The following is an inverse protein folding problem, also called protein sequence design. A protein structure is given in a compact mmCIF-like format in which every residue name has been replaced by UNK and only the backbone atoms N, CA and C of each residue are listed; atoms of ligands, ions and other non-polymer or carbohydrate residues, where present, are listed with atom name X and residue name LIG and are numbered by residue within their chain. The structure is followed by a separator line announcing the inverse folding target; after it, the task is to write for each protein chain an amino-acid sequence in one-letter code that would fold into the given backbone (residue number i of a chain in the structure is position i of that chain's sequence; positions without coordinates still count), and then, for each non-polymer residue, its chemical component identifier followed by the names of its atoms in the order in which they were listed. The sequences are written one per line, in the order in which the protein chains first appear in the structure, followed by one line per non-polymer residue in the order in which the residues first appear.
data_IF_500749600497
#
_entry.id   IF_500749600497
#
_cell.length_a   1.000
_cell.length_b   1.000
_cell.length_c   1.000
_cell.angle_alpha   90.00
_cell.angle_beta   90.00
_cell.angle_gamma   90.00
#
_symmetry.space_group_name_H-M   'P 1'
#
loop_
_entity.id
_entity.type
_entity.pdbx_description
1 polymer ?
#
# COMPACT_ATOMS: atom_id res chain seq x y z
N UNK A 1 -13.37 14.79 6.26
CA UNK A 1 -15.01 14.69 6.24
C UNK A 1 -14.99 15.12 4.42
N UNK A 2 -15.30 14.68 3.81
CA UNK A 2 -16.02 14.88 2.83
C UNK A 2 -15.51 13.37 1.52
N UNK A 3 -16.17 12.03 1.89
CA UNK A 3 -16.02 11.35 0.48
C UNK A 3 -16.73 11.98 -0.33
N UNK A 4 -16.86 12.37 -1.07
CA UNK A 4 -17.13 13.20 -1.79
C UNK A 4 -17.58 12.32 -2.81
N UNK A 5 -19.03 11.81 -3.54
CA UNK A 5 -19.68 10.64 -3.98
C UNK A 5 -19.27 10.94 -5.53
N UNK A 6 -18.00 10.15 -5.66
CA UNK A 6 -17.52 9.73 -6.74
C UNK A 6 -18.15 9.56 -8.09
N UNK A 7 -18.40 10.52 -8.83
CA UNK A 7 -19.69 10.21 -9.76
C UNK A 7 -19.92 9.10 -10.44
N UNK A 8 -20.80 8.12 -10.55
CA UNK A 8 -21.03 7.16 -10.93
C UNK A 8 -20.88 6.78 -12.45
N UNK A 9 -21.39 7.87 -13.29
CA UNK A 9 -20.93 8.19 -14.74
C UNK A 9 -18.99 7.92 -14.86
N UNK A 10 -18.50 8.99 -13.47
CA UNK A 10 -17.03 8.76 -13.58
C UNK A 10 -16.70 7.00 -13.90
N UNK A 11 -17.05 6.45 -12.50
CA UNK A 11 -16.53 4.75 -12.35
C UNK A 11 -16.45 4.20 -13.77
N UNK A 12 -17.81 4.63 -14.47
CA UNK A 12 -18.38 3.87 -15.51
C UNK A 12 -17.24 4.03 -16.80
N UNK A 13 -16.77 5.07 -16.97
CA UNK A 13 -15.45 5.13 -17.93
C UNK A 13 -14.47 4.91 -17.97
N UNK A 14 -14.47 4.80 -16.46
CA UNK A 14 -13.08 3.74 -15.98
C UNK A 14 -13.53 2.44 -16.27
N UNK A 15 -14.22 2.12 -15.78
CA UNK A 15 -14.74 0.15 -16.24
C UNK A 15 -14.97 -0.28 -17.78
N UNK A 16 -15.29 1.05 -18.37
CA UNK A 16 -15.46 0.68 -20.05
C UNK A 16 -13.69 0.73 -20.58
N UNK A 17 -12.91 1.18 -19.97
CA UNK A 17 -11.65 1.02 -20.13
C UNK A 17 -10.88 -0.52 -19.77
N UNK A 18 -11.72 -1.52 -18.84
CA UNK A 18 -11.48 -2.43 -18.35
C UNK A 18 -12.08 -3.93 -19.18
N UNK A 19 -13.35 -2.91 -20.21
CA UNK A 19 -13.92 -3.88 -20.81
C UNK A 19 -15.29 -4.50 -19.87
N UNK A 20 -15.75 -3.77 -19.34
CA UNK A 20 -16.97 -3.80 -18.39
C UNK A 20 -18.08 -2.75 -18.72
N UNK A 21 -19.12 -3.12 -19.31
CA UNK A 21 -20.78 -2.30 -19.37
C UNK A 21 -21.38 -2.12 -18.49
N UNK A 22 -21.72 -0.80 -18.83
CA UNK A 22 -22.51 -0.30 -17.64
C UNK A 22 -23.71 -1.25 -16.39
N UNK A 23 -24.26 -1.63 -17.51
CA UNK A 23 -25.49 -2.75 -17.16
C UNK A 23 -25.18 -3.95 -16.10
N UNK A 24 -23.90 -4.31 -16.56
CA UNK A 24 -23.38 -5.45 -15.88
C UNK A 24 -22.63 -5.31 -14.80
N UNK A 25 -22.32 -4.52 -14.48
CA UNK A 25 -21.37 -3.91 -13.02
C UNK A 25 -21.79 -3.15 -11.49
N UNK A 26 -22.22 -4.11 -10.49
CA UNK A 26 -22.15 -3.39 -9.18
C UNK A 26 -20.78 -2.78 -8.55
N UNK A 27 -20.91 -1.98 -8.17
CA UNK A 27 -20.21 -1.19 -7.86
C UNK A 27 -20.50 -0.58 -6.14
N UNK A 28 -19.69 -1.42 -5.16
CA UNK A 28 -19.82 -0.92 -3.72
C UNK A 28 -18.04 -0.29 -3.24
N UNK A 29 -18.64 0.67 -2.38
CA UNK A 29 -17.47 1.14 -1.46
C UNK A 29 -16.55 -0.12 -1.04
N UNK A 30 -15.50 0.02 -0.83
CA UNK A 30 -14.53 -1.58 0.13
C UNK A 30 -13.57 -0.67 0.83
N UNK A 31 -13.69 -1.04 2.15
CA UNK A 31 -12.80 -0.79 3.11
C UNK A 31 -12.49 0.62 3.44
N UNK A 32 -12.46 1.29 4.63
CA UNK A 32 -11.96 2.49 5.08
C UNK A 32 -10.64 3.18 4.87
N UNK A 33 -10.04 2.84 3.63
CA UNK A 33 -8.58 3.23 3.63
C UNK A 33 -8.50 4.92 3.51
N UNK A 34 -7.84 4.92 4.14
CA UNK A 34 -6.78 6.85 4.24
C UNK A 34 -6.70 7.51 3.35
N UNK A 35 -6.30 7.24 2.69
CA UNK A 35 -5.52 7.36 1.31
C UNK A 35 -5.79 7.42 -0.17
N UNK A 36 -5.94 5.78 -0.40
CA UNK A 36 -6.96 6.02 -1.63
C UNK A 36 -7.76 5.34 -1.54
N UNK A 37 -8.79 5.80 -2.54
CA UNK A 37 -10.60 5.52 -2.67
C UNK A 37 -10.40 3.88 -3.39
N UNK A 38 -10.90 3.19 -2.65
CA UNK A 38 -10.77 1.57 -2.99
C UNK A 38 -12.91 1.18 -3.15
N UNK A 39 -13.02 0.30 -4.09
CA UNK A 39 -14.34 -0.19 -4.70
C UNK A 39 -14.66 -1.86 -5.04
N UNK A 40 -15.69 -2.29 -3.96
CA UNK A 40 -15.64 -3.43 -5.37
C UNK A 40 -16.62 -3.54 -6.16
N UNK A 41 -15.97 -4.16 -7.00
CA UNK A 41 -16.74 -4.26 -8.82
C UNK A 41 -16.81 -5.59 -8.47
N UNK A 42 -18.31 -5.60 -8.78
CA UNK A 42 -18.95 -7.25 -9.10
C UNK A 42 -19.12 -7.25 -10.77
N UNK A 43 -18.94 -8.07 -11.67
CA UNK A 43 -19.22 -8.17 -12.95
C UNK A 43 -19.28 -9.88 -13.34
N UNK A 44 -20.63 -10.08 -14.84
CA UNK A 44 -20.59 -11.66 -14.74
C UNK A 44 -19.13 -12.60 -15.07
N UNK A 45 -18.09 -11.61 -15.03
CA UNK A 45 -16.71 -12.40 -15.53
C UNK A 45 -15.89 -12.66 -13.89
N UNK A 46 -16.37 -11.52 -12.58
CA UNK A 46 -15.89 -12.38 -11.36
C UNK A 46 -16.48 -10.89 -10.76
N UNK A 47 -15.50 -10.88 -9.54
CA UNK A 47 -15.21 -9.65 -8.78
C UNK A 47 -14.04 -9.36 -8.88
N UNK A 48 -13.78 -7.55 -8.43
CA UNK A 48 -12.53 -7.12 -8.87
C UNK A 48 -12.86 -5.85 -7.92
N UNK A 49 -11.13 -5.41 -7.67
CA UNK A 49 -11.21 -4.15 -6.34
C UNK A 49 -10.66 -3.34 -7.77
N UNK A 50 -11.58 -2.08 -7.58
CA UNK A 50 -11.17 -0.49 -8.01
C UNK A 50 -10.84 0.25 -7.33
N UNK A 51 -9.54 0.79 -7.45
CA UNK A 51 -8.71 1.72 -6.75
C UNK A 51 -8.42 2.60 -7.50
N UNK A 52 -8.81 3.94 -6.82
CA UNK A 52 -8.37 5.35 -6.95
C UNK A 52 -7.21 5.62 -6.58
N UNK A 53 -5.91 6.13 -6.87
CA UNK A 53 -4.56 6.68 -6.47
C UNK A 53 -5.11 7.80 -6.18
N UNK A 54 -4.79 8.17 -4.69
CA UNK A 54 -4.36 9.73 -4.68
C UNK A 54 -3.13 10.49 -4.64
N UNK A 55 -3.42 11.22 -6.26
CA UNK A 55 -2.13 11.49 -6.54
C UNK A 55 -1.63 12.93 -5.54
N UNK A 56 -2.82 13.58 -4.67
CA UNK A 56 -2.08 14.56 -4.11
C UNK A 56 -0.84 14.00 -2.81
N UNK A 57 -1.28 12.72 -2.99
CA UNK A 57 -0.07 12.02 -1.35
C UNK A 57 1.18 11.06 -2.90
N UNK A 58 0.43 10.55 -4.14
CA UNK A 58 1.88 9.69 -4.57
C UNK A 58 1.52 10.43 -5.76
N UNK A 59 2.52 11.40 -5.83
CA UNK A 59 2.75 12.37 -7.08
C UNK A 59 3.28 11.66 -8.37
N UNK A 60 3.48 10.66 -8.72
CA UNK A 60 4.31 9.86 -9.81
C UNK A 60 3.47 8.33 -9.87
N UNK A 61 1.86 8.39 -10.02
CA UNK A 61 1.10 7.05 -10.13
C UNK A 61 1.63 6.00 -10.85
N UNK A 62 2.53 6.69 -11.84
CA UNK A 62 2.81 5.60 -13.30
C UNK A 62 4.28 5.41 -12.61
N UNK A 63 4.93 5.65 -11.56
CA UNK A 63 5.89 4.83 -10.83
C UNK A 63 5.61 3.91 -9.93
N UNK A 64 4.30 3.85 -9.40
CA UNK A 64 3.42 2.75 -8.64
C UNK A 64 3.09 1.92 -9.99
N UNK A 65 3.04 1.77 -10.66
CA UNK A 65 2.80 1.37 -11.84
C UNK A 65 3.75 0.18 -12.29
N UNK A 66 4.62 0.52 -13.01
CA UNK A 66 5.82 0.31 -13.17
C UNK A 66 6.55 -0.90 -11.88
N UNK A 67 6.51 -0.21 -10.36
CA UNK A 67 7.30 -1.08 -9.82
C UNK A 67 6.79 -2.32 -9.67
N UNK A 68 5.22 -2.15 -9.73
CA UNK A 68 3.99 -3.29 -9.46
C UNK A 68 4.56 -4.31 -10.71
N UNK A 69 4.77 -3.80 -11.48
CA UNK A 69 4.74 -4.73 -13.09
C UNK A 69 6.15 -5.17 -12.79
N UNK A 70 7.35 -4.23 -12.73
CA UNK A 70 8.67 -4.98 -12.17
C UNK A 70 8.04 -6.14 -11.62
N UNK A 71 8.05 -6.24 -10.11
CA UNK A 71 7.65 -7.09 -9.03
C UNK A 71 6.77 -8.05 -9.85
N UNK A 72 6.10 -8.02 -10.43
CA UNK A 72 4.60 -9.06 -10.88
C UNK A 72 6.24 -9.91 -11.93
N UNK A 73 6.48 -9.00 -12.57
CA UNK A 73 7.34 -9.82 -13.97
C UNK A 73 8.51 -11.05 -13.10
N UNK A 74 9.22 -10.16 -12.18
CA UNK A 74 10.20 -10.75 -11.34
C UNK A 74 9.39 -12.35 -10.56
N UNK A 75 8.21 -11.85 -9.66
CA UNK A 75 7.57 -13.13 -9.00
C UNK A 75 6.82 -14.00 -10.12
N UNK A 76 6.51 -14.22 -11.34
CA UNK A 76 5.91 -14.66 -12.13
C UNK A 76 7.30 -15.85 -12.73
N UNK A 77 8.76 -15.30 -12.55
CA UNK A 77 9.71 -15.95 -13.04
C UNK A 77 10.60 -16.71 -12.18
N UNK A 78 10.77 -16.34 -11.13
CA UNK A 78 11.21 -17.20 -9.73
C UNK A 78 10.36 -17.55 -8.56
N UNK A 79 9.49 -16.90 -8.65
CA UNK A 79 8.36 -17.43 -7.24
C UNK A 79 7.12 -17.58 -8.49
N UNK A 80 6.22 -18.67 -9.00
CA UNK A 80 5.17 -18.72 -9.85
C UNK A 80 4.21 -19.06 -8.30
N UNK A 81 4.48 -19.50 -7.71
CA UNK A 81 3.60 -20.29 -6.51
C UNK A 81 3.36 -19.37 -5.92
N UNK A 82 3.92 -18.17 -5.60
CA UNK A 82 3.46 -17.29 -5.05
C UNK A 82 2.44 -15.87 -5.21
N UNK A 83 1.39 -15.77 -3.92
CA UNK A 83 -0.06 -14.94 -4.85
C UNK A 83 0.65 -13.31 -5.02
N UNK A 84 0.71 -12.95 -5.76
CA UNK A 84 1.06 -11.70 -5.82
C UNK A 84 -0.13 -11.11 -6.60
N UNK A 85 -0.59 -10.38 -6.36
CA UNK A 85 -1.89 -9.54 -6.43
C UNK A 85 -1.43 -8.40 -7.71
N UNK A 86 -1.14 -8.78 -8.63
CA UNK A 86 -0.85 -7.26 -9.63
C UNK A 86 -2.50 -6.31 -10.17
N UNK A 87 -2.50 -5.40 -10.91
CA UNK A 87 -3.30 -4.88 -11.37
C UNK A 87 -3.59 -5.83 -12.77
N UNK A 88 -4.59 -5.78 -13.00
CA UNK A 88 -5.58 -6.59 -14.41
C UNK A 88 -5.35 -5.52 -15.30
N UNK A 89 -4.70 -5.72 -16.36
CA UNK A 89 -4.36 -4.69 -17.64
C UNK A 89 -5.65 -4.01 -18.11
N UNK A 90 -5.81 -2.73 -18.72
CA UNK A 90 -7.04 -2.02 -19.31
C UNK A 90 -6.61 -2.69 -20.87
N UNK A 91 -8.23 -2.53 -21.53
CA UNK A 91 -7.74 -2.92 -22.81
C UNK A 91 -7.01 -2.58 -24.11
N UNK A 92 -6.21 -1.22 -23.30
CA UNK A 92 -4.89 -0.69 -24.16
C UNK A 92 -4.10 -1.24 -23.71
N UNK A 93 -4.05 -2.57 -22.78
CA UNK A 93 -2.38 -3.21 -22.01
C UNK A 93 -1.90 -2.99 -21.16
N UNK A 94 -2.33 -1.18 -20.69
CA UNK A 94 -1.57 -0.09 -19.13
C UNK A 94 -2.08 -1.12 -18.11
N UNK A 95 -1.61 -0.69 -17.15
CA UNK A 95 -1.79 -1.44 -15.51
C UNK A 95 -2.70 -0.46 -14.93
N UNK A 96 -2.72 1.46 -15.59
CA UNK A 96 -3.20 2.44 -14.98
C UNK A 96 -4.29 3.11 -15.70
N UNK A 97 -5.21 3.16 -15.90
CA UNK A 97 -6.17 3.83 -16.54
C UNK A 97 -6.41 5.33 -15.97
N UNK A 98 -5.67 6.55 -16.29
CA UNK A 98 -6.40 7.79 -16.73
C UNK A 98 -7.55 8.13 -16.95
N UNK A 99 -8.22 8.76 -16.19
CA UNK A 99 -9.80 9.55 -15.96
C UNK A 99 -10.75 11.13 -15.53
N UNK A 100 -10.69 11.67 -15.98
CA UNK A 100 -10.21 12.69 -15.74
C UNK A 100 -9.36 13.34 -15.33
N UNK A 101 -9.07 13.79 -14.01
CA UNK A 101 -8.20 14.12 -12.99
C UNK A 101 -7.48 12.87 -12.10
N UNK A 102 -8.18 11.85 -12.62
CA UNK A 102 -7.84 10.66 -11.83
C UNK A 102 -7.16 9.49 -12.08
N UNK A 103 -6.33 8.77 -11.19
CA UNK A 103 -5.77 7.35 -11.58
C UNK A 103 -6.47 6.22 -10.73
N UNK A 104 -6.54 5.50 -12.00
CA UNK A 104 -7.15 4.06 -11.40
C UNK A 104 -6.82 2.76 -12.28
N UNK A 105 -6.39 1.94 -11.31
CA UNK A 105 -5.77 0.76 -11.41
C UNK A 105 -7.08 -0.81 -10.98
N UNK A 106 -7.20 -1.72 -11.60
CA UNK A 106 -8.23 -2.81 -11.01
C UNK A 106 -7.23 -3.95 -10.92
N UNK A 107 -7.99 -4.78 -9.58
CA UNK A 107 -7.00 -5.33 -9.07
C UNK A 107 -8.21 -6.89 -9.50
N UNK A 108 -7.58 -8.15 -9.28
CA UNK A 108 -8.74 -9.32 -9.29
C UNK A 108 -8.59 -9.47 -7.47
N UNK A 109 -10.39 -9.87 -7.45
CA UNK A 109 -10.78 -9.63 -5.68
C UNK A 109 -10.17 -11.48 -5.67
N UNK A 110 -9.68 -11.70 -4.14
CA UNK A 110 -9.48 -13.05 -3.98
C UNK A 110 -10.27 -13.18 -3.21
N UNK A 111 -11.06 -14.55 -3.69
CA UNK A 111 -12.32 -14.99 -2.85
C UNK A 111 -11.79 -15.75 -1.82
N UNK A 112 -13.16 -16.20 -0.47
CA UNK A 112 -12.67 -16.74 0.38
C UNK A 112 -11.08 -16.14 1.22
N UNK A 113 -11.03 -14.80 1.22
CA UNK A 113 -9.93 -14.23 1.89
C UNK A 113 -10.86 -13.05 2.32
N UNK A 114 -10.04 -12.77 3.96
CA UNK A 114 -10.29 -11.53 4.66
C UNK A 114 -9.31 -10.86 5.13
N UNK A 115 -9.17 -9.71 5.63
CA UNK A 115 -8.52 -8.83 6.31
C UNK A 115 -8.50 -8.67 7.99
N UNK A 116 -7.55 -8.23 8.76
CA UNK A 116 -7.72 -8.50 9.95
C UNK A 116 -7.26 -7.14 10.84
N UNK A 117 -7.73 -6.18 11.18
CA UNK A 117 -7.60 -4.42 11.79
C UNK A 117 -6.83 -4.64 12.45
N UNK A 118 -7.03 -5.92 13.93
CA UNK A 118 -6.41 -5.91 15.17
C UNK A 118 -6.27 -7.48 15.26
N UNK A 119 -5.04 -7.35 15.61
CA UNK A 119 -4.21 -8.84 16.59
C UNK A 119 -5.32 -9.24 17.65
N UNK A 120 -5.69 -10.70 17.49
CA UNK A 120 -6.46 -11.11 18.63
C UNK A 120 -5.32 -12.27 19.66
N UNK A 121 -4.74 -12.40 18.89
CA UNK A 121 -3.67 -13.32 18.78
C UNK A 121 -2.71 -13.83 18.33
N UNK A 122 -0.89 -14.57 19.21
CA UNK A 122 -0.06 -14.49 18.63
C UNK A 122 0.09 -15.29 17.18
N UNK A 123 -0.78 -16.18 17.04
CA UNK A 123 -0.80 -17.05 15.83
C UNK A 123 -0.87 -15.88 14.71
N UNK A 124 -1.78 -14.97 14.76
CA UNK A 124 -2.26 -13.67 13.96
C UNK A 124 -1.21 -13.06 13.51
N UNK A 125 -0.44 -12.59 14.17
CA UNK A 125 0.82 -11.99 14.60
C UNK A 125 1.89 -12.97 13.89
N UNK A 126 2.24 -13.59 14.17
CA UNK A 126 3.13 -14.78 13.65
C UNK A 126 2.78 -15.45 11.68
N UNK A 127 1.50 -15.34 11.56
CA UNK A 127 1.29 -15.37 9.74
C UNK A 127 1.60 -14.18 9.32
N UNK A 128 0.86 -12.90 9.67
CA UNK A 128 1.22 -11.47 9.28
C UNK A 128 2.78 -11.49 9.03
N UNK A 129 3.81 -11.75 9.68
CA UNK A 129 4.77 -11.46 9.81
C UNK A 129 5.91 -12.41 8.60
N UNK A 130 4.89 -13.94 9.07
CA UNK A 130 5.38 -15.15 7.78
C UNK A 130 4.89 -14.51 6.89
N UNK A 131 4.47 -13.82 6.32
CA UNK A 131 3.75 -13.29 4.54
C UNK A 131 4.91 -12.15 4.74
N UNK A 132 5.15 -11.38 5.38
CA UNK A 132 6.09 -10.33 4.92
C UNK A 132 7.28 -10.69 4.92
N UNK A 133 7.80 -11.53 5.58
CA UNK A 133 8.96 -12.66 5.48
C UNK A 133 9.38 -13.04 4.23
N UNK A 134 7.99 -14.02 3.67
CA UNK A 134 8.40 -14.67 2.73
C UNK A 134 8.48 -13.11 1.55
N UNK A 135 7.59 -12.87 1.84
CA UNK A 135 7.94 -11.23 0.43
C UNK A 135 9.45 -10.83 0.47
N UNK A 136 9.82 -10.68 1.40
CA UNK A 136 10.93 -10.08 1.64
C UNK A 136 12.32 -11.37 0.89
N UNK A 137 11.84 -12.47 0.93
CA UNK A 137 12.36 -13.40 0.64
C UNK A 137 12.33 -14.18 -1.25
N UNK A 138 11.32 -14.02 -1.41
CA UNK A 138 10.78 -14.54 -2.91
C UNK A 138 11.18 -12.92 -3.56
N UNK A 139 11.19 -11.54 -3.04
CA UNK A 139 11.92 -10.26 -3.92
C UNK A 139 13.69 -10.34 -3.66
N UNK A 140 14.01 -11.34 -2.87
CA UNK A 140 15.73 -10.90 -2.66
C UNK A 140 16.50 -11.01 -4.19
N UNK A 141 16.20 -11.81 -5.00
CA UNK A 141 17.18 -12.02 -6.45
C UNK A 141 16.97 -10.27 -7.25
N UNK A 142 15.92 -9.54 -6.85
CA UNK A 142 15.31 -8.37 -7.52
C UNK A 142 16.34 -7.54 -7.32
N UNK A 143 17.05 -7.03 -8.05
CA UNK A 143 18.18 -5.65 -8.46
C UNK A 143 17.08 -4.49 -7.99
N UNK A 144 16.66 -3.88 -6.38
CA UNK A 144 16.37 -3.04 -6.07
C UNK A 144 16.51 -1.28 -6.55
N UNK A 145 17.80 -1.71 -7.37
CA UNK A 145 18.07 -0.38 -8.04
C UNK A 145 17.36 -0.21 -9.32
N UNK A 146 16.14 -1.21 -9.47
CA UNK A 146 15.62 -0.77 -10.22
C UNK A 146 14.29 -0.17 -10.06
N UNK A 147 13.75 0.08 -9.16
CA UNK A 147 12.71 0.68 -8.52
C UNK A 147 12.72 1.94 -8.11
N UNK A 148 11.53 2.34 -8.70
CA UNK A 148 11.46 4.10 -8.70
C UNK A 148 11.12 4.29 -7.09
N UNK A 149 11.41 5.29 -6.67
CA UNK A 149 10.93 6.24 -5.13
C UNK A 149 9.58 6.83 -5.76
N UNK A 150 8.58 6.44 -5.05
CA UNK A 150 7.57 6.93 -5.24
C UNK A 150 6.86 7.52 -4.22
N UNK A 151 7.89 8.09 -2.74
CA UNK A 151 7.72 8.79 -1.57
C UNK A 151 8.97 8.78 -1.23
N UNK A 152 9.32 10.37 -1.58
CA UNK A 152 10.78 10.59 -1.63
C UNK A 152 10.85 10.57 0.43
N UNK A 153 12.06 10.32 0.77
CA UNK A 153 12.25 10.86 2.64
C UNK A 153 11.34 10.05 3.31
N UNK A 154 10.43 9.06 2.61
CA UNK A 154 9.03 8.62 3.42
C UNK A 154 9.62 7.85 4.96
N UNK A 155 11.04 6.79 4.85
CA UNK A 155 11.47 6.37 5.90
C UNK A 155 12.83 6.92 6.15
N UNK A 156 13.30 8.46 6.00
CA UNK A 156 14.43 9.24 6.65
C UNK A 156 14.07 9.22 8.18
N UNK A 157 14.45 8.79 8.96
CA UNK A 157 14.36 8.49 10.47
C UNK A 157 15.33 9.60 10.74
N UNK A 158 15.98 10.57 10.06
CA UNK A 158 16.94 11.71 10.62
C UNK A 158 15.70 12.77 10.63
N UNK A 159 15.33 12.66 9.27
CA UNK A 159 14.57 14.04 8.33
C UNK A 159 12.90 13.49 9.45
N UNK A 160 12.67 12.66 9.88
CA UNK A 160 11.56 12.54 10.82
C UNK A 160 11.95 13.15 12.26
N UNK A 161 12.78 12.89 12.59
CA UNK A 161 13.14 13.64 14.38
C UNK A 161 13.37 15.02 13.62
N UNK A 162 13.98 15.61 13.27
CA UNK A 162 14.14 17.48 12.60
C UNK A 162 12.97 17.66 12.64
N UNK A 163 11.84 17.19 11.97
CA UNK A 163 10.97 17.37 11.59
C UNK A 163 9.34 17.59 13.24
N UNK A 164 9.92 16.30 13.95
CA UNK A 164 9.64 16.26 15.57
C UNK A 164 9.60 17.24 16.41
N UNK A 165 11.25 17.43 16.39
CA UNK A 165 11.72 18.69 16.99
C UNK A 165 11.37 20.51 16.55
N UNK A 166 11.22 20.65 15.56
CA UNK A 166 10.36 21.82 14.61
C UNK A 166 9.06 21.47 15.59
N UNK A 167 8.38 20.37 15.27
CA UNK A 167 6.57 20.66 15.70
C UNK A 167 6.76 20.78 17.24
N UNK A 168 7.43 20.61 18.01
CA UNK A 168 7.37 20.41 19.49
C UNK A 168 8.00 22.33 19.89
N UNK A 169 8.74 23.15 18.97
CA UNK A 169 8.73 24.49 18.84
C UNK A 169 7.52 25.41 18.13
N UNK A 170 6.78 24.83 17.39
CA UNK A 170 5.97 25.63 16.08
C UNK A 170 4.93 24.92 16.53
N UNK A 171 4.51 23.80 17.21
CA UNK A 171 3.50 23.14 16.88
C UNK A 171 1.79 23.91 18.20
N UNK A 172 0.61 22.93 18.05
CA UNK A 172 -0.17 23.37 18.83
C UNK A 172 -0.12 23.15 20.18
N UNK A 173 0.62 24.38 21.60
CA UNK A 173 0.77 23.69 22.96
C UNK A 173 -0.22 22.91 23.65
N UNK A 174 -1.43 23.20 23.26
CA UNK A 174 -2.16 22.10 24.18
C UNK A 174 -1.43 19.84 23.65
N UNK A 175 -1.93 20.62 22.31
CA UNK A 175 -1.38 19.11 22.06
C UNK A 175 0.11 18.65 22.23
N UNK A 176 0.76 19.51 22.49
CA UNK A 176 1.92 19.57 23.61
C UNK A 176 2.32 18.41 24.57
N UNK A 177 1.20 19.81 25.50
CA UNK A 177 1.00 19.44 26.60
C UNK A 177 0.37 18.13 27.03
N UNK A 178 -0.33 17.42 25.81
CA UNK A 178 -0.74 16.97 25.93
C UNK A 178 -0.55 15.28 25.79
N UNK A 179 0.89 15.22 25.10
CA UNK A 179 1.69 14.05 24.89
C UNK A 179 3.45 13.89 25.32
N UNK A 180 3.07 15.10 26.75
CA UNK A 180 4.75 15.17 27.07
C UNK A 180 5.46 13.82 27.51
N UNK A 181 4.75 12.99 27.88
CA UNK A 181 5.19 11.57 28.55
C UNK A 181 5.71 10.62 27.28
N UNK A 182 4.93 10.86 25.71
CA UNK A 182 5.62 10.59 24.65
C UNK A 182 6.70 11.39 24.51
N UNK A 183 6.69 12.69 24.12
CA UNK A 183 7.62 13.71 23.83
C UNK A 183 8.94 13.40 24.64
N UNK A 184 8.87 13.31 25.80
CA UNK A 184 9.99 12.55 26.90
C UNK A 184 10.68 10.91 26.15
N UNK A 185 10.25 9.72 26.07
CA UNK A 185 10.25 8.91 25.52
C UNK A 185 11.31 8.65 24.58
N UNK A 186 10.52 9.69 23.54
CA UNK A 186 11.01 9.73 21.78
C UNK A 186 12.36 10.72 22.34
N UNK A 187 12.47 11.68 22.98
CA UNK A 187 13.65 12.67 23.88
C UNK A 187 14.99 11.42 24.29
N UNK A 188 14.43 10.25 24.94
CA UNK A 188 15.41 9.97 25.81
C UNK A 188 15.46 8.85 24.60
N UNK A 189 15.13 8.52 23.72
CA UNK A 189 15.65 7.75 22.58
C UNK A 189 16.26 8.01 21.23
N UNK A 190 16.85 9.58 21.46
CA UNK A 190 17.45 9.53 20.33
C UNK A 190 18.14 9.18 19.82
N UNK A 191 19.39 8.59 20.54
CA UNK A 191 20.32 7.92 20.15
C UNK A 191 20.11 7.13 19.12
N UNK A 192 18.68 6.43 18.94
CA UNK A 192 18.23 5.28 17.94
C UNK A 192 18.93 6.39 16.46
N UNK A 193 18.34 7.25 16.11
CA UNK A 193 18.52 7.68 15.40
C UNK A 193 19.95 7.95 14.90
N UNK A 194 20.83 8.35 15.15
CA UNK A 194 22.12 8.19 15.77
C UNK A 194 22.92 7.06 15.00
N UNK A 195 22.36 5.53 15.67
CA UNK A 195 23.16 4.49 15.63
C UNK A 195 22.12 3.56 14.70
N UNK A 196 21.02 4.48 13.89
CA UNK A 196 20.24 3.70 12.35
C UNK A 196 21.47 4.90 11.68
N UNK A 197 21.88 5.99 11.38
CA UNK A 197 22.44 6.77 10.33
C UNK A 197 23.56 6.13 10.23
N UNK A 198 24.57 6.31 11.55
CA UNK A 198 25.77 4.95 11.46
C UNK A 198 25.87 3.61 10.54
N UNK A 199 24.81 2.74 11.14
CA UNK A 199 24.82 1.50 10.39
C UNK A 199 24.22 1.78 9.01
N UNK A 200 23.06 2.03 8.54
CA UNK A 200 22.51 2.73 7.23
C UNK A 200 23.87 2.30 6.06
N UNK A 201 24.71 2.92 6.03
CA UNK A 201 25.32 2.64 5.29
C UNK A 201 26.27 0.99 4.60
N UNK A 202 26.04 0.45 5.66
CA UNK A 202 26.43 -0.61 5.83
C UNK A 202 25.26 -1.89 5.52
N UNK A 203 24.28 -1.62 5.54
CA UNK A 203 23.23 -2.40 5.35
C UNK A 203 22.93 -2.38 3.54
N UNK A 204 22.55 -3.58 3.64
CA UNK A 204 21.79 -4.14 2.07
C UNK A 204 20.64 -3.77 1.57
N UNK A 205 20.62 -3.17 0.31
CA UNK A 205 19.74 -2.72 -0.25
C UNK A 205 18.65 -4.13 -0.70
N UNK A 206 17.22 -3.61 -0.42
CA UNK A 206 16.44 -5.01 -0.51
C UNK A 206 14.91 -4.20 -0.61
N UNK A 207 14.39 -4.61 -1.86
CA UNK A 207 12.91 -4.38 -1.69
C UNK A 207 12.22 -4.92 -0.79
N UNK A 208 11.10 -4.01 -0.12
CA UNK A 208 10.45 -4.10 1.14
C UNK A 208 9.29 -3.66 1.09
N UNK A 209 7.80 -3.59 1.48
CA UNK A 209 6.80 -3.60 1.65
C UNK A 209 6.63 -1.92 2.24
N UNK A 210 7.17 -1.76 3.25
CA UNK A 210 7.05 -0.27 3.67
C UNK A 210 6.19 0.00 4.76
N UNK A 211 4.73 -0.61 4.63
CA UNK A 211 3.90 -0.91 5.32
C UNK A 211 3.51 -2.05 6.02
N UNK A 212 4.01 -2.97 7.03
CA UNK A 212 3.75 -4.37 7.49
C UNK A 212 2.95 -4.06 8.23
N UNK A 213 1.76 -3.75 8.50
CA UNK A 213 0.92 -4.12 9.50
C UNK A 213 -0.05 -5.29 8.84
N UNK A 214 -0.85 -5.88 9.61
CA UNK A 214 -1.16 -6.97 9.69
C UNK A 214 -2.79 -6.61 8.97
N UNK A 215 -3.38 -5.61 8.26
CA UNK A 215 -4.69 -4.95 7.44
C UNK A 215 -4.13 -5.10 6.04
N UNK A 216 -2.58 -5.57 5.80
CA UNK A 216 -1.90 -5.42 4.78
C UNK A 216 -1.85 -7.21 4.21
N UNK A 217 -2.37 -7.95 5.06
CA UNK A 217 -2.22 -9.23 4.96
C UNK A 217 -3.67 -10.01 4.42
N UNK A 218 -3.91 -10.44 3.40
CA UNK A 218 -4.76 -11.66 3.23
C UNK A 218 -4.88 -12.86 4.13
N UNK A 219 -6.09 -13.34 4.23
CA UNK A 219 -5.87 -14.51 5.45
C UNK A 219 -7.35 -15.44 4.44
N UNK A 220 -6.97 -16.67 4.83
CA UNK A 220 -7.88 -17.28 4.05
C UNK A 220 -9.00 -18.13 5.42
N UNK A 221 -9.99 -18.67 5.46
CA UNK A 221 -10.95 -18.67 6.38
C UNK A 221 -10.15 -19.69 7.48
N UNK A 222 -9.69 -20.18 7.36
CA UNK A 222 -8.58 -20.81 8.60
C UNK A 222 -7.32 -19.99 9.26
N UNK A 223 -7.43 -19.18 9.19
CA UNK A 223 -6.53 -18.40 9.74
C UNK A 223 -4.87 -18.07 9.10
N UNK A 224 -5.07 -18.79 8.22
CA UNK A 224 -3.38 -18.44 7.41
C UNK A 224 -3.71 -17.44 6.34
N UNK A 225 -2.01 -16.95 6.38
CA UNK A 225 -2.00 -15.82 5.46
C UNK A 225 -1.82 -16.46 4.09
N UNK A 226 -2.30 -15.70 2.83
CA UNK A 226 -2.23 -16.15 1.78
C UNK A 226 -0.47 -15.35 0.70
#
# INVERSE_FOLDING_TARGET
RQAGYTNLAFMQDVLQQYGFSESSCSIQPLGNGLINSTWLVETAQGKFVLQRINHAVFRSPEDIAFNIRLLADHLKQEAPDYLFIAPVPALSGEDLVKSGNGFFRLFPFVDNSHTIDVVEGPEQAYEAARQFGRFTRVLSGLDAGQLRITLPHFHDLGLRYRQFEEALVRGNARRIKESEALIDLVKANRNIVDEFEQSRPGLRIRCTHHDTKISNVLFDPAGKGL
#
